data_IF_396085466232
#
_entry.id   IF_396085466232
#
_cell.length_a   1.000
_cell.length_b   1.000
_cell.length_c   1.000
_cell.angle_alpha   90.00
_cell.angle_beta   90.00
_cell.angle_gamma   90.00
#
_symmetry.space_group_name_H-M   'P 1'
#
loop_
_entity.id
_entity.type
_entity.pdbx_description
1 polymer ?
#
# COMPACT_ATOMS: atom_id res chain seq x y z
N UNK A 1 -21.20 -7.53 -18.27
CA UNK A 1 -20.69 -7.74 -16.42
C UNK A 1 -19.37 -6.46 -16.35
N UNK A 2 -19.73 -6.13 -15.10
CA UNK A 2 -19.12 -4.92 -14.63
C UNK A 2 -18.04 -5.59 -13.71
N UNK A 3 -16.60 -5.68 -14.13
CA UNK A 3 -15.51 -5.77 -13.43
C UNK A 3 -15.66 -5.39 -12.01
N UNK A 4 -16.15 -5.73 -10.18
CA UNK A 4 -15.96 -5.75 -9.43
C UNK A 4 -14.55 -5.21 -9.43
N UNK A 5 -14.19 -4.09 -8.31
CA UNK A 5 -13.12 -3.58 -8.18
C UNK A 5 -12.96 -4.33 -6.29
N UNK A 6 -11.65 -5.54 -6.79
CA UNK A 6 -11.60 -6.35 -5.74
C UNK A 6 -10.73 -5.60 -4.67
N UNK A 7 -9.41 -5.10 -5.43
CA UNK A 7 -8.52 -4.52 -4.68
C UNK A 7 -7.69 -2.99 -5.17
N UNK A 8 -7.52 -2.32 -4.48
CA UNK A 8 -6.73 -0.87 -4.85
C UNK A 8 -4.89 -0.96 -4.01
N UNK A 9 -4.27 -1.46 -5.27
CA UNK A 9 -2.47 -1.03 -4.59
C UNK A 9 -2.04 0.26 -5.58
N UNK A 10 -0.77 0.72 -4.59
CA UNK A 10 0.26 1.59 -5.53
C UNK A 10 1.29 0.57 -4.83
N UNK A 11 2.75 0.87 -5.59
CA UNK A 11 3.82 0.62 -5.79
C UNK A 11 4.55 1.18 -6.80
N UNK A 12 6.12 1.40 -5.80
CA UNK A 12 7.18 1.70 -6.54
C UNK A 12 8.23 1.12 -6.38
N UNK A 13 9.27 1.10 -7.30
CA UNK A 13 10.48 0.62 -7.39
C UNK A 13 11.34 1.54 -7.39
N UNK A 14 12.55 1.53 -6.50
CA UNK A 14 13.58 2.40 -6.30
C UNK A 14 14.79 2.42 -7.39
N UNK A 15 15.25 3.63 -7.63
CA UNK A 15 16.79 3.56 -8.45
C UNK A 15 17.70 3.18 -7.89
N UNK A 16 17.77 2.85 -7.18
CA UNK A 16 18.65 2.33 -6.06
C UNK A 16 18.24 1.60 -5.12
N UNK A 17 18.51 0.43 -4.89
CA UNK A 17 18.25 -0.14 -3.67
C UNK A 17 18.46 0.28 -2.25
N UNK A 18 17.55 0.90 -1.35
CA UNK A 18 18.04 1.19 0.13
C UNK A 18 17.36 0.43 0.99
N UNK A 19 18.38 1.12 1.88
CA UNK A 19 18.02 0.38 3.26
C UNK A 19 17.59 1.70 4.37
N UNK A 20 17.76 2.71 3.74
CA UNK A 20 17.17 4.29 4.44
C UNK A 20 16.08 4.23 5.08
N UNK A 21 15.52 4.03 6.32
CA UNK A 21 14.39 4.02 7.15
C UNK A 21 13.73 5.07 6.92
N UNK A 22 13.98 6.31 6.87
CA UNK A 22 12.91 7.69 6.58
C UNK A 22 12.89 7.41 4.70
N UNK A 23 13.66 7.07 3.72
CA UNK A 23 12.77 7.34 2.76
C UNK A 23 11.97 5.89 2.38
N UNK A 24 12.47 4.76 2.81
CA UNK A 24 11.35 3.88 2.82
C UNK A 24 10.20 4.30 3.84
N UNK A 25 9.55 5.28 4.73
CA UNK A 25 8.77 5.77 5.12
C UNK A 25 7.87 6.84 4.52
N UNK A 26 8.87 7.81 3.88
CA UNK A 26 8.48 8.45 3.05
C UNK A 26 8.13 8.38 1.94
N UNK A 27 8.41 7.42 1.08
CA UNK A 27 7.63 6.28 0.15
C UNK A 27 6.41 5.45 0.58
N UNK A 28 6.77 4.76 1.71
CA UNK A 28 4.92 4.04 2.26
C UNK A 28 4.23 5.14 2.32
N UNK A 29 4.34 6.37 3.23
CA UNK A 29 3.72 7.24 3.16
C UNK A 29 2.75 7.62 1.68
N UNK A 30 3.72 8.33 1.02
CA UNK A 30 3.44 8.62 -0.32
C UNK A 30 2.33 7.18 -0.98
N UNK A 31 2.75 5.92 -0.99
CA UNK A 31 1.99 4.93 -1.50
C UNK A 31 0.23 5.13 -1.11
N UNK A 32 0.80 5.48 0.52
CA UNK A 32 -0.93 5.62 1.34
C UNK A 32 -1.63 6.17 1.01
N UNK A 33 -0.91 7.53 0.65
CA UNK A 33 -1.46 9.25 0.22
C UNK A 33 -2.73 8.46 -1.56
N UNK A 34 -1.68 7.97 -2.09
CA UNK A 34 -2.13 7.58 -3.77
C UNK A 34 -3.74 6.04 -3.33
N UNK A 35 -3.50 5.05 -2.63
CA UNK A 35 -4.23 4.66 -2.20
C UNK A 35 -5.56 4.66 -1.98
N UNK A 36 -5.42 5.81 -0.95
CA UNK A 36 -6.32 6.16 0.25
C UNK A 36 -6.93 7.08 -0.88
N UNK A 37 -6.36 8.54 -1.89
CA UNK A 37 -7.19 8.98 -2.64
C UNK A 37 -8.09 8.63 -3.80
N UNK A 38 -7.63 7.28 -4.74
CA UNK A 38 -8.20 6.49 -5.25
C UNK A 38 -9.27 5.78 -4.88
N UNK A 39 -9.25 5.16 -3.46
CA UNK A 39 -10.60 5.03 -3.01
C UNK A 39 -11.59 5.58 -2.30
N UNK A 40 -11.34 6.49 -2.19
CA UNK A 40 -12.30 8.16 -2.23
C UNK A 40 -13.07 8.30 -3.55
N UNK A 41 -12.10 7.96 -4.62
CA UNK A 41 -12.31 8.47 -5.83
C UNK A 41 -13.77 7.21 -6.30
N UNK A 42 -13.50 6.00 -5.82
CA UNK A 42 -14.16 5.16 -6.15
C UNK A 42 -15.37 4.89 -5.72
N UNK A 43 -15.62 5.62 -4.26
CA UNK A 43 -16.28 5.86 -3.42
C UNK A 43 -16.14 4.39 -2.42
N UNK A 44 -15.11 3.52 -2.27
CA UNK A 44 -14.60 2.34 -1.43
C UNK A 44 -14.09 2.28 -0.11
N UNK A 45 -13.94 1.72 0.36
CA UNK A 45 -13.30 1.49 2.01
C UNK A 45 -12.54 -0.13 1.52
N UNK A 46 -11.23 -0.12 2.43
CA UNK A 46 -10.20 -1.07 2.56
C UNK A 46 -10.69 -1.64 3.70
N UNK A 47 -10.59 -3.12 3.67
CA UNK A 47 -10.79 -4.28 5.22
C UNK A 47 -9.46 -4.65 5.94
N UNK A 48 -8.92 -4.57 4.47
CA UNK A 48 -7.06 -5.37 4.76
C UNK A 48 -6.31 -4.54 3.87
N UNK A 49 -5.32 -4.40 4.64
CA UNK A 49 -4.15 -3.02 4.74
C UNK A 49 -2.87 -4.32 3.97
N UNK A 50 -1.96 -4.32 2.87
CA UNK A 50 -1.50 -5.47 2.26
C UNK A 50 0.08 -4.39 2.22
N UNK A 51 0.87 -5.00 2.67
CA UNK A 51 2.59 -4.60 2.51
C UNK A 51 3.23 -5.95 1.84
N UNK A 52 4.03 -4.84 0.24
CA UNK A 52 4.68 -6.22 -0.46
C UNK A 52 5.73 -5.15 -0.28
N UNK A 53 7.10 -5.75 -0.07
CA UNK A 53 8.57 -5.53 -0.19
C UNK A 53 9.14 -6.82 -1.09
N UNK A 54 9.74 -5.80 -2.02
CA UNK A 54 10.75 -7.03 -3.07
C UNK A 54 12.42 -6.54 -2.69
N UNK A 55 13.00 -7.81 -2.84
CA UNK A 55 14.93 -6.96 -2.06
C UNK A 55 15.34 -7.43 -3.67
N UNK A 56 16.24 -7.36 -4.11
CA UNK A 56 17.97 -6.76 -4.90
C UNK A 56 17.30 -8.78 -5.61
N UNK A 57 17.46 -9.63 -4.51
CA UNK A 57 17.86 -11.19 -4.70
C UNK A 57 15.96 -11.04 -5.61
N UNK A 58 15.37 -10.47 -6.07
CA UNK A 58 13.97 -10.76 -6.13
C UNK A 58 13.02 -11.57 -4.99
N UNK A 59 13.35 -11.77 -3.60
CA UNK A 59 12.95 -12.43 -3.09
C UNK A 59 11.93 -11.22 -2.36
N UNK A 60 10.46 -11.97 -2.46
CA UNK A 60 9.42 -10.54 -1.90
C UNK A 60 8.68 -11.05 -0.45
N UNK A 61 8.59 -10.04 0.24
CA UNK A 61 8.06 -10.69 1.32
C UNK A 61 6.47 -9.94 1.68
N UNK A 62 5.28 -10.55 2.10
CA UNK A 62 4.26 -9.82 1.89
C UNK A 62 3.64 -10.09 3.59
N UNK A 63 2.73 -8.82 3.58
CA UNK A 63 2.06 -8.56 4.88
C UNK A 63 1.05 -8.63 5.21
N UNK A 64 0.16 -8.85 5.47
CA UNK A 64 -1.19 -8.27 5.40
C UNK A 64 -1.98 -8.62 6.90
N UNK A 65 -2.58 -7.46 7.12
CA UNK A 65 -3.28 -6.83 8.79
C UNK A 65 -4.55 -6.49 8.20
N UNK A 66 -5.86 -6.37 8.85
CA UNK A 66 -6.80 -6.30 9.20
C UNK A 66 -6.08 -4.62 10.46
N UNK A 67 -6.29 -3.95 9.80
CA UNK A 67 -6.33 -2.46 10.96
C UNK A 67 -7.57 -3.02 12.39
N UNK A 68 -6.60 -3.02 13.50
CA UNK A 68 -7.75 -3.06 14.49
C UNK A 68 -8.47 -1.99 14.53
N UNK A 69 -9.54 -2.43 14.83
CA UNK A 69 -11.07 -1.49 14.46
C UNK A 69 -11.29 -0.39 15.19
N UNK A 70 -10.14 0.53 15.95
CA UNK A 70 -10.02 1.75 16.71
C UNK A 70 -9.53 2.65 15.77
N UNK A 71 -10.66 3.21 14.81
CA UNK A 71 -10.15 4.95 14.37
C UNK A 71 -9.48 5.38 13.80
N UNK A 72 -9.11 4.66 12.22
CA UNK A 72 -8.94 4.78 11.49
C UNK A 72 -9.52 5.85 10.32
N UNK A 73 -10.79 7.00 10.78
CA UNK A 73 -11.20 7.71 9.76
C UNK A 73 -10.81 8.38 9.08
N UNK A 74 -10.35 8.93 7.69
CA UNK A 74 -9.69 9.82 6.81
C UNK A 74 -11.03 10.61 6.90
#
# INVERSE_FOLDING_TARGET
MSDEVKSVRHEHTFDKDTTDVEEIYKTSFFLSEKVSRRLRKLGLKGKTLTVKIRFDNFKTVIRAGAPCRENYFF
#
